data_IF_788393333876
#
_entry.id   IF_788393333876
#
_cell.length_a   1.000
_cell.length_b   1.000
_cell.length_c   1.000
_cell.angle_alpha   90.00
_cell.angle_beta   90.00
_cell.angle_gamma   90.00
#
_symmetry.space_group_name_H-M   'P 1'
#
loop_
_entity.id
_entity.type
_entity.pdbx_description
1 polymer ?
#
# COMPACT_ATOMS: atom_id res chain seq x y z
N UNK A 1 2.18 4.41 -10.20
CA UNK A 1 2.11 5.58 -9.55
C UNK A 1 3.28 5.30 -8.29
N UNK A 2 3.57 7.06 -8.05
CA UNK A 2 4.64 7.36 -6.94
C UNK A 2 3.83 7.11 -5.65
N UNK A 3 4.35 6.32 -4.97
CA UNK A 3 3.51 6.84 -2.95
C UNK A 3 4.88 6.65 -2.28
N UNK A 4 4.52 7.80 -1.26
CA UNK A 4 5.37 7.82 0.25
C UNK A 4 4.36 7.14 1.10
N UNK A 5 4.84 6.34 1.91
CA UNK A 5 3.80 5.87 2.82
C UNK A 5 4.28 6.14 4.45
N UNK A 6 3.02 6.77 5.00
CA UNK A 6 3.01 6.90 6.01
C UNK A 6 3.58 5.57 7.34
N UNK A 7 4.53 5.45 6.90
CA UNK A 7 4.75 4.02 8.13
C UNK A 7 6.35 3.81 7.99
N UNK A 8 7.51 3.70 8.83
CA UNK A 8 8.40 3.83 9.45
C UNK A 8 9.01 2.76 8.87
N UNK A 9 8.37 1.23 8.63
CA UNK A 9 9.29 0.30 8.55
C UNK A 9 8.97 0.44 6.97
N UNK A 10 8.40 0.38 5.34
CA UNK A 10 8.72 0.70 4.83
C UNK A 10 9.65 1.78 4.33
N UNK A 11 9.66 2.58 4.48
CA UNK A 11 10.83 4.09 4.51
C UNK A 11 11.78 3.47 5.45
N UNK A 12 12.03 3.01 6.31
CA UNK A 12 13.29 2.25 6.84
C UNK A 12 13.93 1.54 5.75
N UNK A 13 13.01 0.09 5.42
CA UNK A 13 13.42 -0.28 3.96
C UNK A 13 14.33 0.19 3.04
N UNK A 14 13.19 1.45 2.63
CA UNK A 14 13.83 2.07 1.39
C UNK A 14 15.17 2.82 1.31
N UNK A 15 15.37 3.90 2.92
CA UNK A 15 16.51 3.97 3.25
C UNK A 15 18.01 3.26 3.14
N UNK A 16 17.66 1.93 3.91
CA UNK A 16 18.97 1.23 3.87
C UNK A 16 18.95 0.80 2.66
N UNK A 17 17.82 0.36 1.73
CA UNK A 17 18.42 0.09 0.40
C UNK A 17 19.11 0.48 -0.52
N UNK A 18 18.37 2.22 -0.61
CA UNK A 18 19.17 3.08 -1.17
C UNK A 18 18.34 3.49 -2.68
N UNK A 19 17.48 3.09 -2.88
CA UNK A 19 16.77 3.06 -3.73
C UNK A 19 15.23 2.52 -3.84
N UNK A 20 14.44 2.85 -4.44
CA UNK A 20 13.17 2.89 -4.28
C UNK A 20 12.49 1.46 -4.66
N UNK A 21 11.25 0.82 -4.23
CA UNK A 21 10.65 -0.36 -4.50
C UNK A 21 9.56 -0.71 -4.84
N UNK A 22 9.95 -1.52 -5.86
CA UNK A 22 8.37 -1.75 -6.75
C UNK A 22 6.93 -2.47 -5.58
N UNK A 23 5.88 -2.49 -5.59
CA UNK A 23 4.97 -2.71 -4.90
C UNK A 23 3.50 -2.82 -5.30
N UNK A 24 3.25 -3.52 -5.13
CA UNK A 24 1.03 -3.48 -5.28
C UNK A 24 0.91 -4.26 -4.12
N UNK A 25 -0.67 -3.41 -3.68
CA UNK A 25 -1.71 -3.88 -2.97
C UNK A 25 -1.43 -5.26 -2.94
N UNK A 26 -1.54 -5.70 -1.40
CA UNK A 26 -1.98 -7.88 -1.41
C UNK A 26 -3.21 -7.59 -1.86
N UNK A 27 -3.50 -8.01 -3.01
CA UNK A 27 -5.10 -8.40 -3.18
C UNK A 27 -5.55 -9.31 -3.01
N UNK A 28 -6.59 -9.62 -1.96
CA UNK A 28 -7.47 -10.72 -2.20
C UNK A 28 -8.58 -11.14 -3.40
N UNK A 29 -8.46 -12.32 -4.31
CA UNK A 29 -9.36 -12.56 -4.96
C UNK A 29 -10.64 -12.86 -4.34
N UNK A 30 -11.07 -13.42 -2.83
CA UNK A 30 -11.65 -13.77 -2.43
C UNK A 30 -12.59 -13.13 -1.52
N UNK A 31 -12.49 -11.53 -1.22
CA UNK A 31 -13.27 -10.59 -0.89
C UNK A 31 -13.20 -10.57 0.60
N UNK A 32 -12.52 -11.26 1.23
CA UNK A 32 -12.79 -11.61 3.42
C UNK A 32 -11.50 -10.58 2.91
N UNK A 33 -12.25 -8.81 3.44
CA UNK A 33 -11.27 -8.02 3.80
C UNK A 33 -10.40 -8.54 5.03
N UNK A 34 -10.43 -8.92 5.82
CA UNK A 34 -9.92 -9.44 7.03
C UNK A 34 -8.43 -10.16 6.97
N UNK A 35 -7.98 -10.86 5.80
CA UNK A 35 -7.00 -11.37 5.11
C UNK A 35 -5.78 -10.70 4.95
N UNK A 36 -5.98 -9.21 4.39
CA UNK A 36 -5.54 -8.26 3.57
C UNK A 36 -4.87 -7.45 5.02
N UNK A 37 -5.25 -7.25 5.91
CA UNK A 37 -4.48 -6.81 7.10
C UNK A 37 -4.06 -7.27 8.13
N UNK A 38 -4.25 -8.61 8.94
CA UNK A 38 -3.73 -9.28 9.93
C UNK A 38 -2.48 -10.05 9.68
N UNK A 39 -1.00 -9.52 9.85
CA UNK A 39 -0.14 -9.31 9.67
C UNK A 39 -0.13 -11.74 9.85
N UNK A 40 -0.60 -12.29 10.74
CA UNK A 40 -0.83 -13.72 10.43
C UNK A 40 -1.42 -14.55 9.67
N UNK A 41 -2.90 -13.94 9.24
CA UNK A 41 -3.32 -14.54 8.08
C UNK A 41 -2.57 -14.17 6.86
N UNK A 42 -1.80 -13.09 6.75
CA UNK A 42 -1.00 -12.89 5.14
C UNK A 42 -0.04 -13.88 5.73
N UNK A 43 0.53 -14.34 6.25
CA UNK A 43 1.52 -14.87 6.55
C UNK A 43 0.97 -16.55 6.00
N UNK A 44 0.21 -16.81 6.81
CA UNK A 44 -0.89 -17.86 6.74
C UNK A 44 -0.96 -18.61 5.43
N UNK A 45 -1.64 -17.30 4.30
CA UNK A 45 -1.84 -17.68 2.87
C UNK A 45 -0.89 -17.34 2.18
N UNK A 46 0.11 -16.04 2.39
CA UNK A 46 1.25 -16.11 1.23
C UNK A 46 2.90 -16.81 1.85
N UNK A 47 2.92 -17.01 3.05
CA UNK A 47 4.34 -17.07 3.55
C UNK A 47 4.67 -18.48 2.77
N UNK A 48 3.88 -19.20 2.54
CA UNK A 48 4.73 -20.07 1.21
C UNK A 48 4.92 -19.44 -0.28
N UNK A 49 5.14 -18.29 -0.84
CA UNK A 49 4.94 -18.00 -1.86
C UNK A 49 6.06 -16.80 -2.28
N UNK A 50 6.26 -15.74 -0.51
CA UNK A 50 7.01 -14.85 -0.77
C UNK A 50 8.12 -15.61 0.68
N UNK A 51 9.38 -15.04 -0.03
CA UNK A 51 10.74 -15.18 0.70
C UNK A 51 10.17 -14.83 2.28
N UNK A 52 9.52 -13.53 2.48
CA UNK A 52 9.72 -12.98 4.31
C UNK A 52 8.25 -11.98 4.21
N UNK A 53 7.63 -12.19 5.12
CA UNK A 53 6.79 -11.49 6.03
C UNK A 53 6.91 -10.75 6.81
N UNK A 54 6.80 -9.24 6.67
CA UNK A 54 7.14 -8.72 8.20
C UNK A 54 5.82 -7.86 8.77
N UNK A 55 5.71 -8.98 10.02
CA UNK A 55 4.49 -7.81 10.97
C UNK A 55 4.87 -6.89 10.89
N UNK A 56 4.25 -5.55 10.99
CA UNK A 56 3.80 -4.41 11.33
C UNK A 56 2.47 -3.85 12.16
N UNK A 57 2.17 -5.30 12.28
CA UNK A 57 0.78 -5.36 13.12
C UNK A 57 -0.32 -4.97 11.96
N UNK A 58 -1.51 -4.75 12.43
CA UNK A 58 -2.80 -4.99 11.53
C UNK A 58 -2.70 -3.46 10.67
N UNK A 59 -2.94 -4.06 9.52
CA UNK A 59 -2.77 -2.75 8.32
C UNK A 59 -4.35 -2.24 8.22
N UNK A 60 -4.25 -1.05 6.82
CA UNK A 60 -5.45 -0.43 7.21
C UNK A 60 -6.46 -1.08 5.84
N UNK A 61 -7.46 -0.96 5.91
CA UNK A 61 -8.22 -1.39 4.73
C UNK A 61 -8.98 -0.54 3.87
N UNK A 62 -8.70 0.92 3.91
CA UNK A 62 -8.79 1.84 3.22
C UNK A 62 -8.08 2.11 2.29
N UNK A 63 -7.89 2.04 0.83
CA UNK A 63 -7.01 2.38 0.19
C UNK A 63 -6.12 3.38 -0.21
N UNK A 64 -5.25 4.39 -0.71
CA UNK A 64 -4.39 5.44 -0.85
C UNK A 64 -5.40 5.53 -2.28
N UNK A 65 -5.74 7.07 -2.21
CA UNK A 65 -5.80 8.08 -3.19
C UNK A 65 -4.88 8.29 -4.20
N UNK A 66 -5.75 7.95 -5.57
CA UNK A 66 -4.17 8.26 -6.71
C UNK A 66 -4.65 9.31 -7.20
N UNK A 67 -4.12 10.22 -7.50
CA UNK A 67 -3.94 11.53 -8.51
C UNK A 67 -3.52 11.50 -9.86
N UNK A 68 -3.93 11.06 -10.65
CA UNK A 68 -2.91 11.78 -12.15
C UNK A 68 -2.71 12.81 -12.38
N UNK A 69 -1.18 12.96 -12.35
CA UNK A 69 -0.40 14.20 -12.35
C UNK A 69 -0.07 14.34 -13.99
N UNK A 70 -0.49 13.61 -14.67
CA UNK A 70 0.51 13.64 -16.09
C UNK A 70 0.46 15.11 -17.10
N UNK A 71 -1.04 15.59 -16.80
CA UNK A 71 -1.44 16.83 -16.93
C UNK A 71 -1.64 17.67 -16.08
N UNK A 72 -1.89 19.50 -17.16
CA UNK A 72 -1.66 20.76 -16.32
C UNK A 72 -2.78 20.39 -14.85
N UNK A 73 -3.57 19.73 -15.41
CA UNK A 73 -4.78 19.44 -14.00
C UNK A 73 -4.62 18.60 -13.83
N UNK A 74 -4.79 18.24 -12.60
CA UNK A 74 -4.61 16.80 -11.76
C UNK A 74 -6.04 15.87 -11.73
N UNK A 75 -6.29 14.83 -11.69
CA UNK A 75 -7.35 14.01 -12.04
C UNK A 75 -7.47 13.03 -10.83
N UNK A 76 -8.38 13.26 -9.96
CA UNK A 76 -9.11 12.03 -9.00
C UNK A 76 -9.16 10.65 -10.00
N UNK A 77 -8.28 9.51 -9.93
CA UNK A 77 -8.64 8.45 -10.33
C UNK A 77 -9.12 7.39 -9.80
N UNK A 78 -9.02 7.56 -8.21
CA UNK A 78 -9.34 6.48 -7.44
C UNK A 78 -9.61 7.61 -5.98
N UNK A 79 -10.61 7.59 -5.62
CA UNK A 79 -11.03 8.43 -3.88
C UNK A 79 -10.30 6.96 -3.07
N UNK A 80 -9.42 7.73 -1.39
CA UNK A 80 -9.07 6.59 -0.95
C UNK A 80 -9.17 7.55 0.92
N UNK A 81 -8.02 7.62 1.43
CA UNK A 81 -7.77 7.86 2.55
C UNK A 81 -6.61 9.65 2.70
N UNK A 82 -6.23 10.18 1.39
CA UNK A 82 -5.82 11.30 1.15
C UNK A 82 -6.58 12.19 0.73
N UNK A 83 -6.49 12.90 1.32
CA UNK A 83 -7.65 14.59 1.14
C UNK A 83 -7.03 15.11 0.03
N UNK A 84 -8.33 14.91 -1.05
CA UNK A 84 -8.76 15.59 -2.00
C UNK A 84 -8.79 17.12 -2.26
N UNK A 85 -9.05 17.93 -1.32
CA UNK A 85 -9.37 19.11 -1.48
C UNK A 85 -8.20 20.03 -2.22
N UNK A 86 -7.17 19.85 -1.80
CA UNK A 86 -5.63 20.12 -2.73
C UNK A 86 -5.81 20.30 -4.49
N UNK A 87 -6.81 18.84 -4.39
CA UNK A 87 -7.10 18.80 -6.47
C UNK A 87 -8.20 19.28 -6.75
N UNK A 88 -8.80 19.71 -6.04
CA UNK A 88 -10.97 20.19 -6.58
C UNK A 88 -10.38 21.71 -7.38
#
# INVERSE_FOLDING_TARGET
GIRIPNNNIPRKVVKELGNPIVTTSVKDDDMVIEYSTDPELIYEHFGKLVNMVIDGGYGEAVPSTIVDCTQNNPKIIRKGKGDITPFL
#
